data_IF_823002152699
#
_entry.id   IF_823002152699
#
_cell.length_a   1.000
_cell.length_b   1.000
_cell.length_c   1.000
_cell.angle_alpha   90.00
_cell.angle_beta   90.00
_cell.angle_gamma   90.00
#
_symmetry.space_group_name_H-M   'P 1'
#
loop_
_entity.id
_entity.type
_entity.pdbx_description
1 polymer ?
#
# COMPACT_ATOMS: atom_id res chain seq x y z
N UNK A 1 -18.75 11.96 18.88
CA UNK A 1 -17.46 11.04 18.23
C UNK A 1 -17.62 10.73 16.71
N UNK A 2 -17.05 11.37 15.99
CA UNK A 2 -17.04 11.56 14.72
C UNK A 2 -16.22 10.17 14.28
N UNK A 3 -17.08 9.45 13.77
CA UNK A 3 -16.48 8.27 13.30
C UNK A 3 -15.85 8.68 11.98
N UNK A 4 -14.14 8.27 12.36
CA UNK A 4 -13.54 8.71 10.82
C UNK A 4 -13.72 7.77 10.28
N UNK A 5 -13.93 8.09 8.62
CA UNK A 5 -13.97 7.21 7.47
C UNK A 5 -13.49 6.50 8.13
N UNK A 6 -13.61 4.92 7.62
CA UNK A 6 -12.19 3.77 7.64
C UNK A 6 -11.67 3.35 6.22
N UNK A 7 -10.74 4.55 6.61
CA UNK A 7 -9.61 4.81 5.67
C UNK A 7 -8.74 3.60 6.03
N UNK A 8 -8.60 2.54 4.65
CA UNK A 8 -7.87 1.47 5.09
C UNK A 8 -6.25 1.88 4.09
N UNK A 9 -5.41 2.01 4.90
CA UNK A 9 -4.17 2.01 4.08
C UNK A 9 -3.54 0.41 4.22
N UNK A 10 -2.93 0.75 3.22
CA UNK A 10 -2.47 -0.36 1.69
C UNK A 10 -0.70 0.12 1.75
N UNK A 11 0.15 -0.85 2.22
CA UNK A 11 1.51 -0.44 1.36
C UNK A 11 2.01 -1.26 0.53
N UNK A 12 2.86 -0.98 -0.31
CA UNK A 12 4.33 -1.80 -0.75
C UNK A 12 5.62 -1.20 -0.20
N UNK A 13 6.26 -2.02 0.54
CA UNK A 13 7.78 -1.32 0.89
C UNK A 13 8.34 -2.73 1.16
N UNK A 14 9.82 -2.65 0.78
CA UNK A 14 10.76 -3.81 1.03
C UNK A 14 11.15 -4.28 2.52
N UNK A 15 10.86 -3.36 3.13
CA UNK A 15 10.75 -3.38 4.81
C UNK A 15 10.43 -2.21 5.97
N UNK A 16 10.72 -0.32 4.93
CA UNK A 16 10.58 0.35 5.60
C UNK A 16 8.76 0.85 5.64
N UNK A 17 8.01 -0.20 6.65
CA UNK A 17 6.55 -0.30 6.87
C UNK A 17 6.46 1.53 7.43
N UNK A 18 5.65 1.89 6.21
CA UNK A 18 4.97 3.12 6.63
C UNK A 18 4.21 3.55 7.86
N UNK A 19 3.81 2.68 8.53
CA UNK A 19 3.66 1.99 10.52
C UNK A 19 4.96 3.10 11.36
N UNK A 20 6.08 3.33 10.96
CA UNK A 20 7.08 3.81 11.49
C UNK A 20 6.93 4.96 11.14
N UNK A 21 6.65 5.69 9.82
CA UNK A 21 6.06 7.12 9.90
C UNK A 21 5.12 7.44 10.25
N UNK A 22 4.08 6.43 10.22
CA UNK A 22 2.01 7.06 10.49
C UNK A 22 2.35 8.03 11.75
N UNK A 23 2.89 7.66 12.68
CA UNK A 23 2.92 8.31 14.16
C UNK A 23 2.33 7.58 15.06
N UNK A 24 0.91 7.29 15.06
CA UNK A 24 -0.07 6.54 15.86
C UNK A 24 -0.97 6.16 14.68
N UNK A 25 -0.39 6.09 13.33
CA UNK A 25 -1.51 5.17 12.79
C UNK A 25 -1.31 3.62 12.33
N UNK A 26 -1.94 2.70 12.15
CA UNK A 26 -2.24 1.09 11.74
C UNK A 26 -1.81 1.03 10.61
N UNK A 27 -1.04 0.34 10.02
CA UNK A 27 -1.28 -0.05 8.45
C UNK A 27 -2.06 -1.41 8.54
N UNK A 28 -3.06 -1.22 7.91
CA UNK A 28 -4.26 -2.32 7.77
C UNK A 28 -3.78 -3.54 6.91
N UNK A 29 -3.12 -3.02 5.87
CA UNK A 29 -3.17 -4.37 4.40
C UNK A 29 -1.52 -3.72 4.04
N UNK A 30 -0.73 -5.08 3.72
CA UNK A 30 0.38 -5.03 3.34
C UNK A 30 0.76 -5.65 2.29
N UNK A 31 0.86 -4.86 1.03
CA UNK A 31 1.32 -5.72 -0.58
C UNK A 31 2.41 -6.72 -0.18
N UNK A 32 2.38 -7.89 -0.66
CA UNK A 32 3.61 -8.65 -0.63
C UNK A 32 3.78 -10.04 -1.48
N UNK A 33 4.53 -9.74 -2.66
CA UNK A 33 4.82 -11.15 -3.65
C UNK A 33 4.22 -12.45 -2.73
N UNK A 34 3.85 -12.98 -3.32
CA UNK A 34 3.54 -14.68 -2.97
C UNK A 34 4.84 -15.10 -2.44
N UNK A 35 5.57 -16.14 -1.35
CA UNK A 35 6.71 -16.26 -0.83
C UNK A 35 6.17 -18.09 -0.75
N UNK A 36 7.26 -18.63 -0.42
CA UNK A 36 7.10 -20.30 -0.61
C UNK A 36 6.05 -20.61 0.88
N UNK A 37 5.77 -19.65 1.95
CA UNK A 37 4.96 -19.53 3.14
C UNK A 37 3.96 -18.49 3.28
N UNK A 38 2.95 -18.49 3.02
CA UNK A 38 1.61 -17.31 3.42
C UNK A 38 1.14 -17.08 4.32
N UNK A 39 1.96 -16.39 5.07
CA UNK A 39 1.23 -15.92 6.54
C UNK A 39 0.32 -15.01 6.25
N UNK A 40 -1.16 -15.00 7.58
CA UNK A 40 -2.14 -14.45 7.17
C UNK A 40 -1.86 -12.73 7.78
N UNK A 41 -0.61 -12.43 8.71
CA UNK A 41 -0.64 -11.22 9.13
C UNK A 41 0.79 -10.92 8.76
N UNK A 42 1.61 -9.84 8.43
CA UNK A 42 2.71 -9.04 9.02
C UNK A 42 3.36 -9.43 10.61
N UNK A 43 4.29 -9.90 10.98
CA UNK A 43 4.26 -9.99 12.24
C UNK A 43 5.16 -8.71 12.83
N UNK A 44 5.17 -7.99 11.96
CA UNK A 44 5.86 -6.46 12.69
C UNK A 44 4.67 -5.53 12.88
N UNK A 45 3.82 -4.91 11.79
CA UNK A 45 3.13 -4.46 11.63
C UNK A 45 1.64 -4.93 11.81
N UNK A 46 1.31 -6.25 12.12
CA UNK A 46 0.22 -6.86 12.10
C UNK A 46 -0.97 -6.37 11.51
N UNK A 47 -0.63 -6.09 9.80
CA UNK A 47 -1.01 -5.52 8.98
C UNK A 47 -1.61 -7.19 8.07
N UNK A 48 -2.30 -6.99 7.54
CA UNK A 48 -3.21 -8.35 6.70
C UNK A 48 -2.56 -8.49 5.35
N UNK A 49 -1.34 -9.46 5.13
CA UNK A 49 -1.26 -9.63 4.01
C UNK A 49 -1.96 -9.83 2.51
N UNK A 50 -1.51 -9.40 1.50
CA UNK A 50 -2.50 -8.87 0.30
C UNK A 50 -0.89 -10.08 -0.61
N UNK A 51 -1.54 -10.78 -0.94
CA UNK A 51 -0.29 -11.42 -2.24
C UNK A 51 -0.65 -11.39 -3.72
N UNK A 52 -2.03 -11.42 -3.87
CA UNK A 52 -2.66 -11.38 -5.34
C UNK A 52 -3.29 -10.07 -5.95
N UNK A 53 -3.10 -9.62 -7.12
CA UNK A 53 -4.60 -8.62 -7.95
C UNK A 53 -5.99 -8.80 -7.68
N UNK A 54 -6.16 -9.94 -7.36
CA UNK A 54 -7.42 -10.89 -7.20
C UNK A 54 -7.76 -10.31 -5.78
N UNK A 55 -7.33 -10.69 -4.21
CA UNK A 55 -6.88 -10.27 -3.27
C UNK A 55 -6.99 -8.45 -3.00
N UNK A 56 -6.30 -8.01 -3.61
CA UNK A 56 -6.06 -6.72 -3.36
C UNK A 56 -7.91 -5.90 -4.24
N UNK A 57 -8.14 -6.47 -5.26
CA UNK A 57 -9.59 -5.98 -6.23
C UNK A 57 -10.68 -6.43 -4.79
N UNK A 58 -10.68 -7.78 -4.58
CA UNK A 58 -11.61 -8.21 -3.57
C UNK A 58 -11.15 -6.88 -2.09
N UNK A 59 -10.40 -6.73 -1.67
CA UNK A 59 -10.54 -5.49 -0.72
C UNK A 59 -10.75 -4.19 -1.21
N UNK A 60 -10.38 -3.68 -2.73
CA UNK A 60 -11.64 -2.33 -3.07
C UNK A 60 -12.71 -2.63 -2.84
N UNK A 61 -13.11 -3.82 -3.44
CA UNK A 61 -14.41 -4.17 -3.93
C UNK A 61 -15.36 -3.93 -2.06
N UNK A 62 -14.78 -4.51 -1.37
CA UNK A 62 -15.37 -4.15 0.05
C UNK A 62 -15.20 -2.81 0.47
N UNK A 63 -13.73 -2.55 1.06
CA UNK A 63 -13.64 -1.14 1.70
C UNK A 63 -13.64 -0.26 0.47
N UNK A 64 -15.23 0.69 0.73
CA UNK A 64 -15.39 1.24 -0.31
C UNK A 64 -14.43 2.62 -0.55
N UNK A 65 -13.40 2.99 0.64
CA UNK A 65 -12.26 3.91 0.53
C UNK A 65 -11.47 3.87 1.05
N UNK A 66 -10.24 4.06 0.50
CA UNK A 66 -8.61 4.00 1.21
C UNK A 66 -7.57 4.84 0.24
N UNK A 67 -6.80 4.26 1.00
CA UNK A 67 -5.40 5.06 0.69
C UNK A 67 -4.51 4.02 0.05
N UNK A 68 -3.25 3.70 -0.92
CA UNK A 68 -2.36 2.79 -1.27
C UNK A 68 -1.50 3.44 -1.57
N UNK A 69 -0.51 3.25 -1.02
CA UNK A 69 0.91 3.89 -0.50
C UNK A 69 2.23 2.38 -1.39
N UNK A 70 2.71 3.17 -2.74
CA UNK A 70 3.61 2.42 -3.40
C UNK A 70 4.75 2.47 -3.68
N UNK A 71 5.84 2.12 -3.20
CA UNK A 71 7.03 2.07 -3.64
C UNK A 71 7.07 1.79 -4.94
N UNK A 72 8.28 2.81 -5.92
CA UNK A 72 8.31 1.88 -7.08
C UNK A 72 9.54 1.33 -7.40
N UNK A 73 10.37 0.91 -5.90
CA UNK A 73 11.31 0.34 -6.26
C UNK A 73 10.66 -1.04 -5.82
N UNK A 74 10.08 -1.15 -4.93
CA UNK A 74 9.49 -2.50 -4.54
C UNK A 74 9.29 -4.05 -5.80
N UNK A 75 9.85 -4.57 -5.71
CA UNK A 75 9.54 -5.68 -6.55
C UNK A 75 8.46 -6.71 -6.16
N UNK A 76 7.92 -6.47 -4.46
CA UNK A 76 7.06 -7.57 -4.19
C UNK A 76 5.97 -7.07 -4.04
N UNK A 77 5.52 -6.31 -5.66
CA UNK A 77 4.07 -5.97 -6.12
C UNK A 77 3.63 -6.72 -6.61
N UNK A 78 2.21 -8.20 -6.49
CA UNK A 78 2.18 -8.92 -7.53
C UNK A 78 1.86 -8.62 -9.13
N UNK A 79 2.06 -9.21 -9.65
CA UNK A 79 1.63 -9.19 -11.33
C UNK A 79 0.19 -8.24 -11.61
N UNK A 80 0.51 -7.61 -12.41
CA UNK A 80 -0.88 -6.64 -12.84
C UNK A 80 -1.36 -5.32 -11.44
N UNK A 81 -0.83 -5.55 -10.55
CA UNK A 81 -1.77 -4.50 -9.48
C UNK A 81 -1.01 -3.19 -9.83
N UNK A 82 0.20 -3.11 -10.27
CA UNK A 82 0.41 -1.59 -10.85
C UNK A 82 -0.15 -1.00 -12.38
N UNK A 83 -0.75 -1.75 -12.76
CA UNK A 83 -1.60 -1.68 -14.08
C UNK A 83 -3.01 -1.10 -13.41
N UNK A 84 -3.52 -1.84 -12.92
CA UNK A 84 -4.43 -1.65 -12.35
C UNK A 84 -4.83 -0.40 -11.33
N UNK A 85 -3.56 -0.46 -10.45
CA UNK A 85 -3.64 1.05 -9.82
C UNK A 85 -3.89 2.38 -10.55
N UNK A 86 -2.83 2.20 -11.87
CA UNK A 86 -2.73 3.36 -13.04
C UNK A 86 -4.53 3.43 -13.72
N UNK A 87 -5.01 2.09 -13.96
CA UNK A 87 -6.37 2.58 -15.09
C UNK A 87 -7.28 2.42 -13.73
N UNK A 88 -7.59 2.11 -12.86
CA UNK A 88 -8.77 1.78 -12.17
C UNK A 88 -9.26 2.86 -11.04
N UNK A 89 -7.73 3.23 -9.90
CA UNK A 89 -7.46 4.22 -8.89
C UNK A 89 -7.54 5.70 -9.40
N UNK A 90 -8.13 6.52 -8.30
CA UNK A 90 -7.52 7.82 -8.38
C UNK A 90 -5.41 8.04 -8.00
N UNK A 91 -4.85 8.33 -9.07
CA UNK A 91 -3.23 9.23 -8.53
C UNK A 91 -3.32 10.89 -8.05
N UNK A 92 -3.06 10.48 -6.62
CA UNK A 92 -3.40 11.41 -5.62
C UNK A 92 -2.12 12.13 -5.91
N UNK A 93 -0.83 11.95 -5.88
CA UNK A 93 0.48 12.28 -6.69
C UNK A 93 1.80 11.49 -6.53
N UNK A 94 2.52 11.59 -6.97
CA UNK A 94 3.95 11.23 -7.22
C UNK A 94 5.27 11.73 -6.60
N UNK A 95 5.91 11.46 -5.96
CA UNK A 95 6.97 12.38 -5.47
C UNK A 95 8.48 10.95 -5.90
N UNK A 96 9.70 11.86 -6.72
CA UNK A 96 10.59 11.09 -7.26
C UNK A 96 11.43 10.76 -5.67
N UNK A 97 11.18 11.73 -4.50
CA UNK A 97 12.28 11.50 -3.26
C UNK A 97 11.05 12.10 -2.44
N UNK A 98 11.29 11.21 -1.29
CA UNK A 98 11.05 11.44 0.09
C UNK A 98 11.95 12.59 0.62
N UNK A 99 13.00 12.75 0.67
CA UNK A 99 13.70 14.21 1.07
C UNK A 99 14.61 15.00 -0.01
N UNK A 100 14.59 15.90 0.16
CA UNK A 100 15.39 16.94 -0.83
C UNK A 100 16.62 15.94 -1.03
N UNK A 101 17.64 15.26 -0.37
CA UNK A 101 18.92 14.94 -0.35
C UNK A 101 18.91 13.66 0.02
N UNK A 102 18.60 12.87 -1.05
CA UNK A 102 18.74 11.17 -0.92
C UNK A 102 19.49 11.00 -2.10
N UNK A 103 20.46 9.86 -1.58
CA UNK A 103 21.93 9.27 -2.37
C UNK A 103 21.13 8.89 -3.28
N UNK A 104 19.88 8.36 -3.66
CA UNK A 104 19.78 7.40 -4.52
C UNK A 104 17.31 8.20 -5.14
N UNK A 105 17.17 8.52 -6.03
CA UNK A 105 15.88 8.55 -6.23
C UNK A 105 14.86 7.09 -5.95
N UNK A 106 13.93 7.63 -5.24
CA UNK A 106 13.09 6.87 -4.76
C UNK A 106 11.38 7.38 -4.84
N UNK A 107 10.96 6.83 -6.03
CA UNK A 107 10.08 7.37 -5.97
C UNK A 107 8.68 6.41 -5.10
N UNK A 108 7.54 7.56 -4.75
CA UNK A 108 6.81 7.22 -3.66
C UNK A 108 5.55 7.63 -4.71
N UNK A 109 4.29 6.39 -4.97
CA UNK A 109 2.96 7.04 -6.09
C UNK A 109 1.94 6.66 -4.64
N UNK A 110 1.12 7.65 -4.89
CA UNK A 110 0.34 7.43 -3.84
C UNK A 110 -1.38 7.28 -4.65
N UNK A 111 -2.10 6.25 -4.05
CA UNK A 111 -3.26 6.02 -4.86
C UNK A 111 -4.66 6.22 -3.90
N UNK A 112 -5.61 7.11 -4.35
CA UNK A 112 -7.50 6.41 -3.77
C UNK A 112 -8.01 5.72 -4.63
N UNK A 113 -9.09 5.36 -3.77
CA UNK A 113 -10.21 5.00 -4.27
C UNK A 113 -11.60 5.20 -3.16
N UNK A 114 -12.92 5.34 -3.89
CA UNK A 114 -13.93 5.60 -3.16
C UNK A 114 -14.16 7.50 -3.05
N UNK A 115 -14.73 8.26 -3.67
CA UNK A 115 -15.11 9.24 -3.56
C UNK A 115 -16.43 9.35 -2.77
#
# INVERSE_FOLDING_TARGET
>A
MSERPEIKLISANWNDLPVWYLGEGELDYLIRKSGKVRAKKDPVSSAILIYSLEEFKNVVETKKKGILVIDSWDDRIPEGLREYCRDDLNKEFEVDRLYPVQPRYWPVEVYSWGN
#
